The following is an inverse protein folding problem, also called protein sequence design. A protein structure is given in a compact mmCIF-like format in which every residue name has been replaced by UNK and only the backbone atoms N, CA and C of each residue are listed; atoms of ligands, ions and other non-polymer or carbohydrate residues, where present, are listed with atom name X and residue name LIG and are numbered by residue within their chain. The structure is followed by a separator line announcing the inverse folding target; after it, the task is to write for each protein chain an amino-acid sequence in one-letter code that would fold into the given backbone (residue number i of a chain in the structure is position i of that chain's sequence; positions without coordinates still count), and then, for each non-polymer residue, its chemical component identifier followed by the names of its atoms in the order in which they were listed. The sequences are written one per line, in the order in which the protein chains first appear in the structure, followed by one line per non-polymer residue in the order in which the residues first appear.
data_IF_114751441784
#
_entry.id   IF_114751441784
#
_cell.length_a   1.000
_cell.length_b   1.000
_cell.length_c   1.000
_cell.angle_alpha   90.00
_cell.angle_beta   90.00
_cell.angle_gamma   90.00
#
_symmetry.space_group_name_H-M   'P 1'
#
loop_
_entity.id
_entity.type
_entity.pdbx_description
1 polymer ?
#
# COMPACT_ATOMS: atom_id res chain seq x y z
N UNK A 1 -26.18 -0.75 33.55
CA UNK A 1 -26.00 -1.37 31.80
C UNK A 1 -25.98 0.24 30.95
N UNK A 2 -26.20 1.01 31.26
CA UNK A 2 -25.91 1.88 29.75
C UNK A 2 -24.62 2.50 29.59
N UNK A 3 -23.32 1.69 29.84
CA UNK A 3 -22.28 2.27 29.54
C UNK A 3 -21.74 0.41 28.60
N UNK A 4 -22.75 0.21 28.46
CA UNK A 4 -22.36 -1.02 26.74
C UNK A 4 -22.30 -0.47 25.37
N UNK A 5 -23.63 0.46 25.66
CA UNK A 5 -23.88 0.91 24.24
C UNK A 5 -23.00 2.47 23.85
N UNK A 6 -22.71 2.85 24.62
CA UNK A 6 -21.65 3.54 24.07
C UNK A 6 -20.27 3.42 23.28
N UNK A 7 -19.76 2.18 23.46
CA UNK A 7 -18.41 1.12 23.18
C UNK A 7 -19.06 0.81 21.91
N UNK A 8 -20.50 0.92 21.64
CA UNK A 8 -20.51 0.34 20.06
C UNK A 8 -21.28 1.22 18.97
N UNK A 9 -20.16 2.18 19.09
CA UNK A 9 -20.35 3.40 18.03
C UNK A 9 -19.89 4.21 16.73
N UNK A 10 -18.17 3.64 17.77
CA UNK A 10 -17.38 3.28 16.86
C UNK A 10 -16.67 2.30 15.95
N UNK A 11 -17.59 1.46 15.79
CA UNK A 11 -17.36 0.01 15.45
C UNK A 11 -18.34 0.15 13.94
N UNK A 12 -18.42 1.24 13.56
CA UNK A 12 -18.87 1.01 11.69
C UNK A 12 -18.06 1.88 11.04
N UNK A 13 -16.70 1.31 10.41
CA UNK A 13 -16.45 1.55 9.06
C UNK A 13 -16.03 0.07 8.92
N UNK A 14 -15.48 -0.57 7.79
CA UNK A 14 -15.51 -1.39 6.88
C UNK A 14 -14.34 -1.37 7.25
N UNK A 15 -13.13 -2.08 8.31
CA UNK A 15 -11.55 -2.08 8.14
C UNK A 15 -10.87 -2.86 6.95
N UNK A 16 -10.09 -1.25 6.64
CA UNK A 16 -9.48 -1.33 5.46
C UNK A 16 -8.41 -2.44 5.49
N UNK A 17 -8.13 -3.20 4.76
CA UNK A 17 -6.89 -4.46 4.06
C UNK A 17 -8.07 -5.61 5.30
N UNK A 18 -6.85 -6.65 5.54
CA UNK A 18 -7.44 -7.87 6.42
C UNK A 18 -7.51 -7.47 7.49
N UNK A 19 -8.22 -7.80 8.62
CA UNK A 19 -9.08 -7.35 9.62
C UNK A 19 -8.04 -8.65 10.70
N UNK A 20 -7.33 -7.93 11.69
CA UNK A 20 -6.55 -8.75 12.57
C UNK A 20 -7.23 -8.27 13.54
N UNK A 21 -7.58 -9.55 14.46
CA UNK A 21 -7.77 -9.35 16.22
C UNK A 21 -6.56 -9.57 16.81
N UNK A 22 -5.53 -8.71 17.41
CA UNK A 22 -4.46 -9.07 18.18
C UNK A 22 -4.68 -8.43 19.10
N UNK A 23 -3.92 -9.46 20.53
CA UNK A 23 -3.79 -9.21 21.77
C UNK A 23 -2.58 -8.21 21.93
N UNK A 24 -3.08 -6.69 22.32
CA UNK A 24 -1.69 -5.86 22.79
C UNK A 24 -1.01 -5.90 23.96
N UNK A 25 0.21 -6.06 24.22
CA UNK A 25 0.61 -6.35 25.37
C UNK A 25 0.14 -5.96 26.67
N UNK A 26 -0.72 -5.24 26.50
CA UNK A 26 -1.81 -4.57 27.95
C UNK A 26 -2.79 -5.46 27.68
N UNK A 27 -3.24 -6.42 27.05
CA UNK A 27 -4.53 -7.21 26.86
C UNK A 27 -5.57 -6.60 26.62
N UNK A 28 -5.74 -5.71 25.82
CA UNK A 28 -6.91 -4.93 24.64
C UNK A 28 -6.60 -5.68 23.57
N UNK A 29 -8.39 -6.09 23.01
CA UNK A 29 -8.62 -6.48 21.70
C UNK A 29 -8.45 -5.47 20.75
N UNK A 30 -7.43 -5.05 19.93
CA UNK A 30 -7.38 -3.55 19.01
C UNK A 30 -7.47 -4.33 17.11
N UNK A 31 -8.54 -3.76 16.94
CA UNK A 31 -9.06 -4.15 15.38
C UNK A 31 -8.22 -3.50 14.51
N UNK A 32 -7.35 -3.95 13.68
CA UNK A 32 -6.46 -2.74 13.00
C UNK A 32 -6.50 -3.99 11.30
N UNK A 33 -6.57 -2.77 10.82
CA UNK A 33 -6.21 -3.26 9.19
C UNK A 33 -4.75 -3.51 8.86
N UNK A 34 -4.44 -5.09 8.66
CA UNK A 34 -2.91 -5.59 8.12
C UNK A 34 -3.06 -5.95 6.32
N UNK A 35 -1.60 -5.90 6.00
CA UNK A 35 -1.28 -6.31 4.45
C UNK A 35 -0.14 -7.00 5.20
N UNK A 36 0.27 -8.01 3.81
CA UNK A 36 1.48 -8.98 4.02
C UNK A 36 2.72 -7.73 2.59
N UNK A 37 3.30 -7.79 3.85
CA UNK A 37 4.74 -6.74 3.32
C UNK A 37 5.14 -7.80 2.09
N UNK A 38 5.09 -9.11 2.08
CA UNK A 38 6.28 -9.48 1.29
C UNK A 38 5.00 -9.06 -0.53
N UNK A 39 3.66 -9.65 0.02
CA UNK A 39 2.88 -9.02 -1.05
C UNK A 39 2.47 -7.41 -1.49
N UNK A 40 3.06 -6.62 -0.64
CA UNK A 40 2.93 -5.25 -1.22
C UNK A 40 4.46 -5.34 -1.79
N UNK A 41 5.64 -5.72 -1.30
CA UNK A 41 6.97 -5.61 -2.48
C UNK A 41 6.99 -6.19 -3.71
N UNK A 42 6.33 -7.11 -3.43
CA UNK A 42 6.22 -7.78 -4.80
C UNK A 42 5.51 -6.69 -5.46
N UNK A 43 3.81 -6.65 -5.31
CA UNK A 43 3.21 -5.57 -6.13
C UNK A 43 4.04 -4.36 -6.57
N UNK A 44 4.70 -4.37 -5.39
CA UNK A 44 5.77 -2.55 -5.95
C UNK A 44 6.41 -2.91 -7.31
N UNK A 45 7.11 -4.17 -7.08
CA UNK A 45 8.28 -4.77 -7.93
C UNK A 45 7.58 -4.74 -9.67
N UNK A 46 6.35 -5.48 -9.59
CA UNK A 46 6.04 -5.50 -10.83
C UNK A 46 5.30 -4.77 -11.54
N UNK A 47 5.03 -3.90 -10.35
CA UNK A 47 4.57 -2.59 -11.43
C UNK A 47 5.71 -1.73 -11.76
N UNK A 48 7.09 -1.58 -10.98
CA UNK A 48 8.10 -0.93 -11.37
C UNK A 48 8.95 -1.56 -12.47
N UNK A 49 8.73 -2.89 -12.87
CA UNK A 49 9.06 -3.45 -14.08
C UNK A 49 8.35 -2.99 -15.02
N UNK A 50 6.91 -3.21 -15.35
CA UNK A 50 5.69 -2.49 -16.00
C UNK A 50 6.45 -1.22 -16.40
N UNK A 51 6.47 -0.14 -15.55
CA UNK A 51 6.85 0.94 -15.16
C UNK A 51 8.14 1.53 -16.23
N UNK A 52 9.07 0.50 -15.67
CA UNK A 52 10.84 0.34 -16.52
C UNK A 52 10.71 0.24 -18.06
N UNK A 53 10.13 -1.48 -18.04
CA UNK A 53 9.78 -1.59 -20.09
C UNK A 53 9.15 -0.72 -20.57
N UNK A 54 8.07 0.01 -20.24
CA UNK A 54 7.53 0.98 -21.19
C UNK A 54 8.34 2.07 -21.00
N UNK A 55 9.07 2.59 -19.93
CA UNK A 55 9.52 3.43 -20.08
C UNK A 55 10.90 3.22 -20.87
N UNK A 56 11.54 2.64 -21.24
CA UNK A 56 12.44 1.81 -21.94
C UNK A 56 11.51 2.30 -23.59
N UNK A 57 10.75 1.12 -23.94
CA UNK A 57 9.76 1.88 -25.24
C UNK A 57 9.89 3.33 -25.58
N UNK A 58 9.62 4.18 -24.87
CA UNK A 58 9.57 5.17 -25.16
C UNK A 58 10.90 6.34 -25.18
N UNK A 59 11.86 5.82 -24.18
CA UNK A 59 13.16 6.56 -24.55
C UNK A 59 13.92 5.76 -25.46
N UNK A 60 13.92 4.88 -25.84
CA UNK A 60 14.96 4.30 -27.54
C UNK A 60 14.37 4.26 -28.35
N UNK A 61 12.72 3.61 -28.38
CA UNK A 61 11.97 3.38 -29.97
C UNK A 61 11.00 5.08 -29.74
N UNK A 62 10.82 5.79 -29.21
CA UNK A 62 10.12 7.03 -29.26
C UNK A 62 8.87 6.40 -29.62
N UNK A 63 8.27 4.88 -29.21
CA UNK A 63 6.94 4.46 -29.25
C UNK A 63 6.43 4.57 -27.92
N UNK A 64 5.93 5.71 -27.84
CA UNK A 64 4.94 6.44 -26.54
C UNK A 64 3.37 5.45 -26.49
N UNK A 65 2.89 4.89 -27.31
CA UNK A 65 1.71 4.19 -26.58
C UNK A 65 1.80 3.38 -25.50
N UNK A 66 2.82 2.58 -25.19
CA UNK A 66 2.64 1.55 -23.97
C UNK A 66 2.90 2.72 -22.83
N UNK A 67 3.92 3.77 -22.66
CA UNK A 67 4.07 5.06 -21.54
C UNK A 67 2.59 5.00 -21.19
N UNK A 68 1.92 5.67 -22.77
CA UNK A 68 0.89 5.76 -22.09
C UNK A 68 -0.64 4.97 -21.40
N UNK A 69 -1.07 3.98 -22.17
CA UNK A 69 -0.94 3.03 -21.38
C UNK A 69 -1.16 2.63 -19.99
N UNK A 70 0.69 1.90 -19.90
CA UNK A 70 1.07 1.98 -18.34
C UNK A 70 0.87 2.76 -17.53
N UNK A 71 0.60 4.07 -17.84
CA UNK A 71 0.22 4.98 -16.84
C UNK A 71 -1.13 5.69 -16.36
N UNK A 72 -1.73 4.92 -17.45
CA UNK A 72 -3.55 4.50 -17.43
C UNK A 72 -3.74 3.81 -16.16
N UNK A 73 -3.12 2.43 -16.38
CA UNK A 73 -3.25 1.37 -15.68
C UNK A 73 -2.67 1.35 -14.45
N UNK A 74 -1.83 2.10 -14.03
CA UNK A 74 -1.25 2.88 -12.60
C UNK A 74 -1.65 3.31 -12.03
N UNK A 75 -2.49 4.11 -12.65
CA UNK A 75 -3.46 5.26 -11.97
C UNK A 75 -4.62 4.20 -11.82
N UNK A 76 -5.72 3.66 -12.23
CA UNK A 76 -6.70 2.80 -12.43
C UNK A 76 -6.10 1.84 -10.90
N UNK A 77 -5.02 1.17 -11.04
CA UNK A 77 -4.16 -0.05 -9.97
C UNK A 77 -4.22 0.73 -8.61
N UNK A 78 -3.36 2.10 -8.21
CA UNK A 78 -2.95 2.68 -7.36
C UNK A 78 -4.79 2.99 -6.83
N UNK A 79 -5.39 3.10 -7.69
CA UNK A 79 -7.24 4.00 -7.09
C UNK A 79 -7.37 2.86 -6.60
N UNK A 80 -7.78 1.63 -7.14
CA UNK A 80 -8.54 0.07 -6.80
C UNK A 80 -7.64 0.23 -5.47
N UNK A 81 -6.01 -0.01 -5.07
CA UNK A 81 -5.91 -0.17 -4.01
C UNK A 81 -5.73 0.74 -2.84
N UNK A 82 -6.26 1.76 -3.62
CA UNK A 82 -6.47 3.50 -2.48
C UNK A 82 -7.53 3.03 -1.65
N UNK A 83 -8.77 2.90 -2.61
CA UNK A 83 -10.35 2.46 -2.15
C UNK A 83 -10.90 0.66 -1.53
N UNK A 84 -10.13 -0.07 -2.35
CA UNK A 84 -10.54 -1.32 -1.92
C UNK A 84 -9.57 -2.21 -1.07
N UNK A 85 -8.36 -1.70 -1.17
CA UNK A 85 -6.75 -2.43 -0.57
C UNK A 85 -6.60 -3.25 -1.58
N UNK A 86 -5.12 -3.96 -1.81
CA UNK A 86 -4.37 -4.29 -2.30
C UNK A 86 -4.96 -5.77 -2.69
N UNK A 87 -5.88 -6.19 -2.43
CA UNK A 87 -6.65 -7.94 -2.40
C UNK A 87 -7.84 -7.80 -3.35
N UNK A 88 -7.88 -6.67 -4.29
CA UNK A 88 -8.79 -6.42 -5.09
C UNK A 88 -7.69 -5.92 -6.01
N UNK A 89 -6.61 -5.67 -6.25
CA UNK A 89 -5.93 -4.74 -7.43
C UNK A 89 -5.42 -5.97 -8.07
N UNK A 90 -5.41 -5.65 -10.13
CA UNK A 90 -4.61 -6.51 -10.49
C UNK A 90 -3.33 -7.40 -10.50
N UNK A 91 -2.51 -6.04 -9.87
CA UNK A 91 -1.38 -6.66 -9.55
C UNK A 91 -0.90 -7.19 -8.14
N UNK A 92 -1.93 -6.83 -7.06
CA UNK A 92 -1.76 -7.15 -5.61
C UNK A 92 -1.96 -8.70 -5.94
N UNK A 93 -3.12 -9.25 -6.96
CA UNK A 93 -3.61 -10.44 -6.90
C UNK A 93 -2.11 -11.12 -7.43
N UNK A 94 -1.71 -10.88 -8.72
CA UNK A 94 -0.45 -11.75 -9.02
C UNK A 94 0.45 -11.15 -8.14
N UNK A 95 0.75 -10.27 -7.32
CA UNK A 95 1.86 -10.45 -5.96
C UNK A 95 1.47 -11.68 -5.20
N UNK A 96 0.07 -12.00 -4.49
CA UNK A 96 -0.27 -12.87 -3.76
C UNK A 96 -0.03 -14.20 -4.23
N UNK A 97 0.01 -14.55 -5.31
CA UNK A 97 -0.18 -15.54 -6.11
C UNK A 97 1.82 -15.87 -5.78
N UNK A 98 2.38 -14.83 -6.17
CA UNK A 98 3.83 -15.03 -6.38
C UNK A 98 4.48 -15.26 -4.77
N UNK A 99 3.75 -14.61 -3.78
CA UNK A 99 4.54 -15.08 -2.42
C UNK A 99 3.78 -15.82 -1.29
N UNK A 100 2.77 -16.32 -2.52
CA UNK A 100 1.90 -17.61 -1.31
C UNK A 100 2.82 -18.87 -0.47
N UNK A 101 3.88 -18.79 -0.68
CA UNK A 101 4.63 -19.62 -0.60
C UNK A 101 5.38 -19.04 1.11
N UNK A 102 5.49 -17.97 1.14
CA UNK A 102 6.63 -17.35 1.93
C UNK A 102 5.60 -16.82 3.31
N UNK A 103 6.18 -16.90 4.75
CA UNK A 103 4.81 -16.91 5.64
C UNK A 103 4.86 -14.99 5.51
N UNK A 104 3.70 -15.22 5.68
CA UNK A 104 2.96 -13.51 5.87
C UNK A 104 3.63 -12.50 7.15
N UNK A 105 4.41 -11.56 6.49
CA UNK A 105 4.76 -10.42 7.64
C UNK A 105 3.69 -9.55 7.72
N UNK A 106 2.91 -9.26 8.48
CA UNK A 106 2.37 -8.04 8.80
C UNK A 106 2.51 -7.12 9.12
N UNK A 107 2.03 -6.12 8.55
CA UNK A 107 2.40 -4.78 8.65
C UNK A 107 0.61 -3.48 8.34
N UNK A 108 0.93 -2.68 9.05
CA UNK A 108 -0.08 -1.51 9.20
C UNK A 108 -0.55 -1.52 7.90
N UNK A 109 -1.96 -1.01 7.61
CA UNK A 109 -2.70 -0.76 6.70
C UNK A 109 -2.70 0.20 6.11
N UNK A 110 -2.91 1.57 7.50
CA UNK A 110 -2.90 3.02 7.17
C UNK A 110 -1.80 3.73 6.42
N UNK A 111 -0.43 3.86 7.00
CA UNK A 111 0.51 4.32 6.19
C UNK A 111 0.43 3.48 5.07
N UNK A 112 0.31 2.53 4.49
CA UNK A 112 0.12 2.18 3.16
C UNK A 112 -0.65 2.59 2.36
N UNK A 113 -2.22 2.89 3.05
CA UNK A 113 -3.44 3.56 2.11
C UNK A 113 -2.63 4.90 2.11
N UNK A 114 -1.93 5.84 2.97
CA UNK A 114 -1.21 7.25 2.58
C UNK A 114 -0.21 7.10 1.67
N UNK A 115 0.51 6.04 1.48
CA UNK A 115 1.39 5.71 0.23
C UNK A 115 0.79 5.45 -0.86
N UNK A 116 -0.59 5.34 -1.03
CA UNK A 116 -0.81 4.81 -2.46
C UNK A 116 -1.69 6.23 -2.42
N UNK A 117 -1.97 6.89 -1.69
CA UNK A 117 -2.69 8.20 -2.36
C UNK A 117 -1.92 9.09 -2.78
N UNK A 118 -0.28 8.90 -2.40
CA UNK A 118 0.69 9.64 -3.42
C UNK A 118 0.43 8.95 -4.82
N UNK A 119 1.04 7.54 -4.79
CA UNK A 119 1.06 7.27 -6.05
C UNK A 119 -0.24 7.20 -6.72
N UNK A 120 -1.56 7.61 -6.34
CA UNK A 120 -2.87 8.30 -7.44
C UNK A 120 -2.70 9.45 -7.53
N UNK A 121 -2.16 10.42 -7.07
CA UNK A 121 -1.24 11.71 -7.61
C UNK A 121 -0.67 11.87 -8.35
N UNK A 122 0.33 10.81 -8.54
CA UNK A 122 1.38 11.03 -9.08
C UNK A 122 1.47 10.11 -10.63
N UNK A 123 0.56 9.07 -10.50
CA UNK A 123 -0.05 8.01 -11.71
C UNK A 123 -1.14 9.08 -12.33
N UNK A 124 -2.04 9.91 -11.66
CA UNK A 124 -2.67 10.71 -12.31
C UNK A 124 -2.11 12.36 -13.02
N UNK A 125 -1.23 12.81 -12.85
CA UNK A 125 -0.54 13.64 -13.26
C UNK A 125 -0.07 13.20 -14.52
N UNK A 126 0.53 11.96 -14.48
CA UNK A 126 2.01 11.33 -15.36
C UNK A 126 0.54 10.75 -16.57
N UNK A 127 -0.45 10.29 -16.39
CA UNK A 127 -1.31 10.12 -17.73
C UNK A 127 -2.25 11.71 -18.02
N UNK A 128 -2.13 12.38 -17.11
CA UNK A 128 -2.38 13.62 -17.70
C UNK A 128 -1.60 14.41 -18.73
N UNK A 129 -0.02 14.49 -18.29
CA UNK A 129 1.02 14.62 -19.23
C UNK A 129 0.85 13.86 -20.17
N UNK A 130 1.10 12.55 -20.09
CA UNK A 130 1.42 11.83 -21.69
C UNK A 130 0.12 11.72 -22.58
N UNK A 131 -1.04 11.48 -21.72
CA UNK A 131 -2.00 11.63 -22.86
C UNK A 131 -2.28 13.30 -23.82
N UNK A 132 -2.23 14.18 -22.98
CA UNK A 132 -1.94 15.88 -23.65
C UNK A 132 -0.52 15.66 -23.96
N UNK A 133 0.22 14.66 -24.83
CA UNK A 133 1.06 14.87 -25.55
C UNK A 133 2.24 15.59 -25.10
N UNK A 134 1.75 15.58 -24.02
CA UNK A 134 3.51 16.82 -23.31
C UNK A 134 4.94 15.82 -23.24
N UNK A 135 5.70 15.84 -23.99
CA UNK A 135 6.86 15.13 -24.57
C UNK A 135 8.27 16.00 -23.43
N UNK A 136 9.24 15.41 -22.76
CA UNK A 136 10.30 16.07 -22.44
C UNK A 136 10.82 15.76 -20.88
N UNK A 137 11.71 16.48 -20.45
CA UNK A 137 12.09 15.83 -19.17
C UNK A 137 11.08 16.11 -17.97
N UNK A 138 9.84 16.79 -18.04
CA UNK A 138 9.10 16.86 -17.04
C UNK A 138 8.47 14.80 -16.65
N UNK A 139 7.47 14.35 -17.71
CA UNK A 139 7.49 12.97 -17.77
C UNK A 139 8.46 12.03 -17.25
N UNK A 140 10.00 12.25 -17.69
CA UNK A 140 11.33 12.05 -17.93
C UNK A 140 11.67 11.88 -15.90
N UNK A 141 11.33 12.94 -15.67
CA UNK A 141 11.92 13.17 -14.00
C UNK A 141 10.60 12.89 -12.92
N UNK A 142 9.67 12.99 -13.04
CA UNK A 142 8.66 11.77 -12.81
C UNK A 142 8.49 10.49 -12.95
N UNK A 143 8.64 10.29 -13.95
CA UNK A 143 9.06 8.95 -14.19
C UNK A 143 9.86 7.95 -13.32
N UNK A 144 11.24 8.53 -13.52
CA UNK A 144 11.93 7.97 -13.10
C UNK A 144 12.39 8.31 -11.20
N UNK A 145 11.83 9.17 -10.61
CA UNK A 145 11.59 9.40 -9.33
C UNK A 145 10.26 8.38 -8.79
N UNK A 146 9.85 8.58 -9.92
CA UNK A 146 8.62 6.99 -9.16
C UNK A 146 9.20 5.90 -9.46
N UNK A 147 9.64 5.14 -10.12
CA UNK A 147 10.78 4.09 -10.76
C UNK A 147 11.88 3.86 -9.06
N UNK A 148 12.32 5.33 -8.65
CA UNK A 148 13.07 4.99 -7.71
C UNK A 148 12.41 4.82 -6.26
N UNK A 149 11.13 5.32 -6.15
CA UNK A 149 10.60 4.80 -5.53
C UNK A 149 10.29 3.46 -4.96
N UNK A 150 9.41 2.89 -5.90
CA UNK A 150 9.17 2.02 -6.42
C UNK A 150 10.58 0.56 -6.02
N UNK A 151 11.39 1.17 -6.13
CA UNK A 151 12.79 0.25 -6.28
C UNK A 151 13.06 0.56 -4.80
N UNK A 152 13.02 1.39 -4.30
CA UNK A 152 12.92 1.65 -2.37
C UNK A 152 12.35 0.33 -1.94
N UNK A 153 10.96 0.69 -1.94
CA UNK A 153 9.76 -0.58 -1.26
C UNK A 153 10.59 -2.06 -1.81
N UNK A 154 10.20 -2.23 -3.06
CA UNK A 154 10.57 -3.55 -3.52
C UNK A 154 11.98 -3.76 -3.13
N UNK A 155 12.74 -3.61 -3.44
CA UNK A 155 14.41 -3.91 -2.99
C UNK A 155 14.85 -4.10 -1.68
N UNK A 156 14.65 -2.68 -0.84
CA UNK A 156 15.27 -2.45 0.57
C UNK A 156 14.24 -2.96 1.83
N UNK A 157 12.51 -2.49 1.05
CA UNK A 157 11.73 -2.85 1.90
C UNK A 157 11.45 -1.35 2.65
N UNK A 158 11.70 0.15 1.86
CA UNK A 158 11.87 0.98 2.46
C UNK A 158 10.73 2.02 1.52
N UNK A 159 9.52 1.79 2.74
CA UNK A 159 8.40 2.76 1.70
C UNK A 159 8.41 4.17 2.32
N UNK A 160 9.23 5.50 1.51
CA UNK A 160 8.96 6.57 1.67
C UNK A 160 8.27 7.13 2.15
N UNK A 161 6.55 6.60 1.70
CA UNK A 161 5.63 7.10 1.87
C UNK A 161 4.94 6.77 3.31
N UNK A 162 5.22 5.74 3.83
CA UNK A 162 5.41 5.52 5.34
C UNK A 162 6.02 6.05 5.93
N UNK A 163 7.42 6.67 5.93
CA UNK A 163 7.95 7.36 6.98
C UNK A 163 7.60 8.64 6.88
N UNK A 164 7.30 9.52 5.69
CA UNK A 164 6.45 10.60 5.64
C UNK A 164 5.10 10.31 6.80
N UNK A 165 4.68 9.29 6.72
CA UNK A 165 3.25 9.24 7.61
C UNK A 165 3.59 8.99 8.85
N UNK A 166 4.80 8.13 9.25
CA UNK A 166 5.13 8.62 10.72
C UNK A 166 5.74 9.66 11.28
N UNK A 167 6.61 10.24 9.96
CA UNK A 167 6.95 11.85 10.53
C UNK A 167 5.45 12.63 10.91
N UNK A 168 4.38 12.84 9.86
CA UNK A 168 3.52 13.64 10.10
C UNK A 168 2.55 13.19 11.70
N UNK A 169 2.57 11.87 12.05
CA UNK A 169 2.32 11.24 13.25
C UNK A 169 2.65 12.00 14.39
N UNK A 170 4.12 11.89 14.44
CA UNK A 170 4.90 12.13 15.46
C UNK A 170 5.14 13.87 15.45
N UNK A 171 4.66 14.39 14.94
CA UNK A 171 4.48 15.75 15.03
C UNK A 171 3.04 16.24 14.91
N UNK A 172 2.16 15.27 15.27
CA UNK A 172 1.02 15.91 15.77
C UNK A 172 -0.20 15.95 14.71
N UNK A 173 0.16 16.22 13.72
CA UNK A 173 -0.34 16.52 12.50
C UNK A 173 -1.66 15.80 11.72
N UNK A 174 -1.80 14.20 12.12
CA UNK A 174 -2.56 13.13 11.95
C UNK A 174 -2.52 12.79 13.09
N UNK A 175 -3.41 11.94 13.49
CA UNK A 175 -4.14 11.14 14.63
C UNK A 175 -3.24 10.14 14.90
N UNK A 176 -3.10 9.61 16.35
CA UNK A 176 -2.24 8.63 16.56
C UNK A 176 -3.25 7.66 16.75
N UNK A 177 -2.85 6.05 16.16
CA UNK A 177 -3.91 5.06 15.99
C UNK A 177 -3.04 4.10 16.61
N UNK A 178 -3.52 3.47 17.43
CA UNK A 178 -2.90 2.02 18.19
C UNK A 178 -2.26 0.94 17.78
N UNK A 179 -3.32 0.73 16.41
CA UNK A 179 -2.51 -0.32 15.82
C UNK A 179 -1.56 -0.35 14.51
N UNK A 180 -0.91 1.55 14.81
CA UNK A 180 0.39 1.47 13.55
C UNK A 180 1.59 1.79 14.53
N UNK A 181 1.43 2.09 15.95
CA UNK A 181 2.62 1.61 16.74
C UNK A 181 2.95 0.02 17.04
N UNK A 182 1.97 -0.87 17.29
CA UNK A 182 2.18 -2.29 17.41
C UNK A 182 2.82 -2.98 16.01
N UNK A 183 2.28 -2.43 14.76
CA UNK A 183 3.23 -3.00 13.51
C UNK A 183 4.09 -1.84 12.61
N UNK A 184 4.26 -1.44 13.15
CA UNK A 184 5.14 -0.22 12.73
C UNK A 184 6.57 -0.85 11.66
N UNK A 185 7.28 -2.01 12.88
CA UNK A 185 8.36 -2.73 11.73
C UNK A 185 7.76 -3.97 12.21
N UNK A 186 6.70 -4.91 11.90
CA UNK A 186 6.71 -6.31 11.33
C UNK A 186 6.29 -6.97 12.70
N UNK A 187 6.63 -6.09 13.83
CA UNK A 187 6.17 -6.75 15.16
C UNK A 187 5.19 -7.56 15.71
N UNK A 188 3.94 -7.66 14.84
CA UNK A 188 2.74 -8.23 15.00
C UNK A 188 3.05 -9.66 14.96
N UNK A 189 3.37 -10.14 16.05
CA UNK A 189 3.49 -11.57 16.47
C UNK A 189 2.05 -12.02 16.34
N UNK A 190 1.78 -12.97 15.83
CA UNK A 190 0.48 -13.45 15.78
C UNK A 190 0.65 -15.02 17.19
N UNK A 191 0.25 -15.05 18.28
CA UNK A 191 -0.40 -15.97 19.32
C UNK A 191 -1.46 -16.89 18.67
N UNK A 192 -1.66 -17.88 17.87
CA UNK A 192 -2.84 -18.68 17.19
C UNK A 192 -3.66 -18.48 19.12
N UNK A 193 -5.11 -18.27 18.32
CA UNK A 193 -6.07 -18.04 19.54
C UNK A 193 -5.94 -19.84 19.79
N UNK A 194 -5.43 -20.19 20.97
CA UNK A 194 -5.58 -21.55 21.70
C UNK A 194 -7.37 -21.43 22.48
N UNK A 195 -8.09 -22.60 21.84
CA UNK A 195 -9.59 -22.20 22.47
C UNK A 195 -10.65 -22.12 21.84
N UNK A 196 -11.20 -22.45 21.15
CA UNK A 196 -12.69 -22.01 20.29
C UNK A 196 -13.14 -23.52 19.54
N UNK A 197 -12.75 -24.61 19.63
CA UNK A 197 -13.35 -26.27 19.33
C UNK A 197 -13.59 -26.79 20.66
N UNK A 198 -14.53 -26.37 21.44
CA UNK A 198 -15.34 -27.11 22.58
C UNK A 198 -16.63 -27.32 22.09
N UNK A 199 -17.15 -28.24 21.06
CA UNK A 199 -18.43 -28.50 21.18
C UNK A 199 -18.37 -30.23 20.06
#
# INVERSE_FOLDING_TARGET
MLSALVRSSAYSRRPYGEVMLGLTHDGTEVRAGVFNEHQVRAAAGLTMALGAVAFAYAYFAAFYLPIQVVTAVFFVDFLIRMIAGIGYSPTGLVARWMTQREAPHWVSAKPKRFAWSIGVVMSFAMTLITNGGIRGDVPLTICLMCLALMWMEAVLGLCLGCEIHRLLVRRGWVRHDEAFEICTHGSCAITPRRGGAAR
#
